data_IF_109801649055
#
_entry.id   IF_109801649055
#
_cell.length_a   1.000
_cell.length_b   1.000
_cell.length_c   1.000
_cell.angle_alpha   90.00
_cell.angle_beta   90.00
_cell.angle_gamma   90.00
#
_symmetry.space_group_name_H-M   'P 1'
#
loop_
_entity.id
_entity.type
_entity.pdbx_description
1 polymer ?
#
# COMPACT_ATOMS: atom_id res chain seq x y z
N UNK A 1 18.85 -9.04 -5.13
CA UNK A 1 18.67 -10.50 -5.84
C UNK A 1 18.00 -9.18 -7.95
N UNK A 2 17.65 -8.56 -8.20
CA UNK A 2 16.87 -7.94 -8.56
C UNK A 2 18.19 -7.82 -9.80
N UNK A 3 19.33 -6.66 -9.38
CA UNK A 3 19.93 -6.54 -10.11
C UNK A 3 21.66 -7.08 -9.82
N UNK A 4 21.68 -8.12 -9.13
CA UNK A 4 22.78 -8.76 -9.06
C UNK A 4 23.58 -9.38 -10.60
N UNK A 5 24.64 -9.39 -10.58
CA UNK A 5 24.93 -9.58 -11.88
C UNK A 5 25.54 -10.63 -12.00
N UNK A 6 26.20 -12.02 -10.83
CA UNK A 6 26.60 -13.12 -10.87
C UNK A 6 25.52 -13.94 -9.66
N UNK A 7 26.39 -15.13 -9.77
CA UNK A 7 25.61 -16.09 -8.42
C UNK A 7 25.87 -16.06 -7.14
N UNK A 8 27.07 -15.40 -7.10
CA UNK A 8 27.72 -14.86 -5.86
C UNK A 8 26.98 -13.81 -4.89
N UNK A 9 27.04 -12.64 -5.72
CA UNK A 9 26.05 -11.74 -5.75
C UNK A 9 24.61 -11.70 -5.26
N UNK A 10 24.04 -13.12 -5.93
CA UNK A 10 22.48 -13.41 -5.57
C UNK A 10 22.41 -13.98 -4.29
N UNK A 11 23.35 -15.08 -3.86
CA UNK A 11 23.21 -15.83 -2.97
C UNK A 11 23.96 -14.88 -1.30
N UNK A 12 24.73 -13.52 -1.50
CA UNK A 12 24.81 -12.90 -0.38
C UNK A 12 23.52 -12.07 -0.09
N UNK A 13 23.14 -11.46 -1.70
CA UNK A 13 21.32 -10.57 -1.35
C UNK A 13 20.80 -11.50 -0.45
N UNK A 14 20.14 -13.02 -0.32
CA UNK A 14 19.78 -13.71 -0.49
C UNK A 14 19.40 -14.11 1.00
N UNK A 15 21.42 -13.73 1.48
CA UNK A 15 21.31 -14.00 2.95
C UNK A 15 21.31 -13.08 3.64
N UNK A 16 21.34 -11.90 3.43
CA UNK A 16 20.75 -10.61 3.32
C UNK A 16 19.52 -10.54 3.94
N UNK A 17 18.53 -10.66 3.15
CA UNK A 17 17.42 -10.93 3.09
C UNK A 17 16.62 -11.97 4.31
N UNK A 18 17.34 -13.14 4.44
CA UNK A 18 17.34 -13.83 5.59
C UNK A 18 17.76 -13.19 7.00
N UNK A 19 18.77 -12.70 7.06
CA UNK A 19 18.95 -12.39 8.23
C UNK A 19 17.95 -10.80 8.77
N UNK A 20 17.80 -10.06 7.89
CA UNK A 20 16.71 -8.81 7.57
C UNK A 20 15.14 -9.56 7.95
N UNK A 21 14.84 -10.63 7.65
CA UNK A 21 13.45 -11.50 8.51
C UNK A 21 13.45 -11.80 9.45
N UNK A 22 14.89 -12.44 9.93
CA UNK A 22 14.68 -12.92 11.47
C UNK A 22 15.16 -11.99 11.96
N UNK A 23 15.71 -10.94 12.02
CA UNK A 23 15.83 -9.20 12.73
C UNK A 23 14.38 -8.93 12.80
N UNK A 24 13.38 -8.60 11.61
CA UNK A 24 11.86 -8.66 12.03
C UNK A 24 11.13 -9.68 12.74
N UNK A 25 11.44 -10.65 12.74
CA UNK A 25 10.69 -11.94 13.46
C UNK A 25 10.97 -11.48 14.91
N UNK A 26 11.95 -11.41 15.48
CA UNK A 26 12.74 -11.12 16.77
C UNK A 26 12.22 -10.00 17.25
N UNK A 27 12.28 -8.88 16.55
CA UNK A 27 11.86 -7.33 16.92
C UNK A 27 10.10 -7.63 17.29
N UNK A 28 9.24 -8.31 16.45
CA UNK A 28 7.79 -8.26 16.12
C UNK A 28 6.73 -9.68 16.66
N UNK A 29 7.53 -10.66 17.43
CA UNK A 29 7.41 -11.84 17.94
C UNK A 29 6.73 -12.45 16.33
N UNK A 30 6.48 -12.47 15.31
CA UNK A 30 6.01 -12.70 14.23
C UNK A 30 6.28 -14.36 13.57
N UNK A 31 5.32 -15.40 13.20
CA UNK A 31 6.47 -16.22 12.79
C UNK A 31 7.56 -16.27 11.53
N UNK A 32 8.34 -16.10 11.33
CA UNK A 32 9.43 -16.08 9.93
C UNK A 32 8.45 -15.90 8.49
N UNK A 33 7.71 -17.32 8.48
CA UNK A 33 6.76 -17.33 7.56
C UNK A 33 6.25 -16.63 6.95
N UNK A 34 5.20 -15.82 8.33
CA UNK A 34 4.42 -14.46 8.22
C UNK A 34 5.38 -13.30 7.63
N UNK A 35 6.31 -13.14 8.68
CA UNK A 35 7.27 -12.08 7.71
C UNK A 35 7.42 -11.86 6.90
N UNK A 36 8.37 -13.30 5.79
CA UNK A 36 8.32 -13.34 4.67
C UNK A 36 7.38 -13.17 3.94
N UNK A 37 6.22 -13.48 4.01
CA UNK A 37 5.08 -12.88 3.45
C UNK A 37 4.90 -11.26 3.55
N UNK A 38 4.75 -11.27 4.54
CA UNK A 38 4.52 -9.41 4.73
C UNK A 38 5.27 -8.27 4.08
N UNK A 39 5.98 -8.76 4.89
CA UNK A 39 8.12 -7.89 4.62
C UNK A 39 8.85 -7.93 3.37
N UNK A 40 9.04 -9.72 2.73
CA UNK A 40 10.03 -9.65 2.12
C UNK A 40 9.28 -10.04 0.92
N UNK A 41 8.06 -9.95 0.37
CA UNK A 41 7.12 -10.67 -0.53
C UNK A 41 7.20 -9.76 -1.89
N UNK A 42 7.49 -8.94 -1.59
CA UNK A 42 7.54 -7.88 -2.66
C UNK A 42 8.96 -8.29 -3.33
N UNK A 43 8.56 -8.47 -4.93
CA UNK A 43 9.76 -8.22 -6.34
C UNK A 43 9.87 -7.02 -6.97
N UNK A 44 11.50 -6.92 -7.14
CA UNK A 44 11.97 -5.85 -8.14
C UNK A 44 12.86 -4.89 -7.00
N UNK A 45 12.46 -3.73 -7.09
CA UNK A 45 12.76 -2.23 -6.47
C UNK A 45 11.83 -2.08 -5.24
N UNK A 46 12.17 -2.22 -4.29
CA UNK A 46 10.82 -1.92 -2.98
C UNK A 46 10.84 -0.04 -2.65
N UNK A 47 9.68 0.33 -3.48
CA UNK A 47 9.54 1.71 -3.04
C UNK A 47 7.93 1.91 -2.04
N UNK A 48 8.17 3.02 -1.43
CA UNK A 48 6.99 3.21 -0.19
C UNK A 48 5.79 2.89 -1.27
N UNK A 49 4.64 2.62 -0.45
CA UNK A 49 3.53 1.69 -1.14
C UNK A 49 2.67 3.31 -1.41
N UNK A 50 1.43 3.27 -2.23
CA UNK A 50 1.20 4.37 -2.25
C UNK A 50 -0.16 4.27 -2.20
N UNK A 51 -1.10 5.16 -1.40
CA UNK A 51 -2.51 5.90 -1.20
C UNK A 51 -2.94 6.68 -1.69
N UNK A 52 -4.29 6.73 -2.25
CA UNK A 52 -5.00 7.99 -2.61
C UNK A 52 -6.39 8.22 -1.99
N UNK A 53 -6.55 9.65 -1.51
CA UNK A 53 -7.88 10.03 -1.37
C UNK A 53 -8.15 11.28 -1.90
N UNK A 54 -9.59 11.16 -2.00
CA UNK A 54 -10.97 12.14 -2.83
C UNK A 54 -10.92 13.39 -2.05
N UNK A 55 -10.89 13.84 -2.07
CA UNK A 55 -11.48 15.48 -1.34
C UNK A 55 -12.41 16.09 -2.42
N UNK A 56 -13.59 15.33 -1.51
CA UNK A 56 -14.94 15.77 -2.57
C UNK A 56 -15.91 16.90 -2.23
N UNK A 57 -15.60 17.98 -2.68
CA UNK A 57 -16.44 19.07 -2.11
C UNK A 57 -18.12 19.33 -2.53
N UNK A 58 -18.87 19.74 -2.02
CA UNK A 58 -20.37 20.39 -2.65
C UNK A 58 -20.70 21.51 -1.32
N UNK A 59 -20.98 22.62 -2.12
CA UNK A 59 -20.78 23.62 -1.55
C UNK A 59 -19.36 24.45 -0.42
N UNK A 60 -19.95 24.68 0.71
CA UNK A 60 -18.97 24.61 1.75
C UNK A 60 -18.65 23.66 2.37
N UNK A 61 -19.00 21.91 2.16
CA UNK A 61 -19.00 20.90 3.04
C UNK A 61 -18.12 20.51 2.30
N UNK A 62 -17.32 19.10 2.97
CA UNK A 62 -16.48 18.00 2.55
C UNK A 62 -17.53 16.79 2.90
N UNK A 63 -17.20 15.67 1.66
CA UNK A 63 -17.62 14.44 2.09
C UNK A 63 -16.80 13.51 2.48
N UNK A 64 -17.26 12.75 3.82
CA UNK A 64 -16.50 11.86 4.71
C UNK A 64 -16.96 10.75 4.72
N UNK A 65 -16.50 9.41 4.68
CA UNK A 65 -16.72 8.50 5.38
C UNK A 65 -16.35 7.61 6.66
N UNK A 66 -17.07 7.19 7.42
CA UNK A 66 -16.88 6.42 9.02
C UNK A 66 -16.44 5.05 8.73
N UNK A 67 -15.52 5.26 9.36
CA UNK A 67 -14.80 4.01 9.17
C UNK A 67 -15.08 2.71 10.42
N UNK A 68 -15.38 1.61 9.83
CA UNK A 68 -16.36 0.86 11.04
C UNK A 68 -15.26 0.38 12.21
N UNK A 69 -13.58 0.28 11.47
CA UNK A 69 -12.73 -0.54 12.30
C UNK A 69 -12.12 0.52 13.41
N UNK A 70 -12.18 2.07 12.91
CA UNK A 70 -11.72 3.10 13.96
C UNK A 70 -12.54 3.60 14.51
N UNK A 71 -13.53 3.91 14.03
CA UNK A 71 -14.77 4.65 14.67
C UNK A 71 -14.75 6.24 14.18
N UNK A 72 -13.87 6.75 13.64
CA UNK A 72 -13.31 7.68 13.17
C UNK A 72 -14.07 8.11 11.68
N UNK A 73 -13.77 9.38 11.32
CA UNK A 73 -13.67 9.41 9.94
C UNK A 73 -12.93 10.18 9.13
N UNK A 74 -12.96 9.46 7.93
CA UNK A 74 -11.95 9.74 7.13
C UNK A 74 -12.06 10.15 5.43
N UNK A 75 -11.28 11.09 4.71
CA UNK A 75 -11.63 11.11 3.13
C UNK A 75 -11.66 9.82 2.77
N UNK A 76 -12.34 9.69 1.67
CA UNK A 76 -12.45 9.09 0.79
C UNK A 76 -11.38 8.02 0.02
N UNK A 77 -10.83 6.76 0.08
CA UNK A 77 -9.96 6.36 -0.49
C UNK A 77 -9.51 5.05 0.51
N UNK A 78 -8.02 4.42 -0.65
CA UNK A 78 -7.28 3.80 -0.05
C UNK A 78 -6.00 3.60 -0.59
N UNK A 79 -5.49 2.10 -0.60
CA UNK A 79 -4.43 1.69 -1.34
C UNK A 79 -4.48 2.07 -3.35
N UNK A 80 -3.46 2.65 -3.59
CA UNK A 80 -3.79 2.83 -5.20
C UNK A 80 -3.75 1.07 -5.68
N UNK A 81 -4.71 0.83 -6.74
CA UNK A 81 -4.39 -0.73 -6.58
C UNK A 81 -3.46 -0.34 -8.30
N UNK A 82 -2.77 -1.91 -8.98
CA UNK A 82 -1.75 -1.86 -9.64
C UNK A 82 -2.65 -1.61 -10.55
N UNK A 83 -1.91 -0.56 -11.69
CA UNK A 83 -2.65 -0.18 -13.32
C UNK A 83 -3.66 0.70 -12.99
N UNK A 84 -3.64 1.16 -12.04
CA UNK A 84 -4.70 2.33 -11.77
C UNK A 84 -3.57 3.80 -11.76
N UNK A 85 -3.86 4.64 -12.57
CA UNK A 85 -3.37 6.06 -12.46
C UNK A 85 -4.13 6.76 -10.62
N UNK A 86 -3.66 7.27 -10.10
CA UNK A 86 -4.02 8.10 -8.55
C UNK A 86 -5.66 8.99 -8.94
N UNK A 87 -5.86 9.04 -10.12
CA UNK A 87 -6.94 9.45 -10.74
C UNK A 87 -8.23 8.38 -10.80
N UNK A 88 -7.57 7.67 -11.13
CA UNK A 88 -8.94 6.73 -11.57
C UNK A 88 -9.09 5.53 -10.13
N UNK A 89 -8.02 5.81 -9.71
CA UNK A 89 -7.88 4.79 -8.18
C UNK A 89 -9.06 6.03 -7.12
N UNK A 90 -8.67 7.04 -7.17
CA UNK A 90 -9.94 7.84 -6.37
C UNK A 90 -11.53 8.25 -6.97
N UNK A 91 -11.29 7.78 -8.35
CA UNK A 91 -12.87 7.68 -8.39
C UNK A 91 -13.43 6.36 -8.53
N UNK A 92 -12.77 5.31 -8.49
CA UNK A 92 -13.04 4.09 -8.06
C UNK A 92 -13.69 4.09 -6.63
N UNK A 93 -12.76 4.53 -5.93
CA UNK A 93 -12.80 4.46 -4.11
C UNK A 93 -14.03 5.74 -3.80
N UNK A 94 -14.17 6.44 -4.28
CA UNK A 94 -15.29 7.57 -4.26
C UNK A 94 -16.61 7.31 -4.48
N UNK A 95 -16.37 5.93 -5.81
CA UNK A 95 -18.12 5.12 -6.10
C UNK A 95 -18.35 3.84 -5.11
N UNK A 96 -17.62 3.34 -4.50
CA UNK A 96 -17.44 2.09 -3.86
C UNK A 96 -17.47 2.56 -2.24
N UNK A 97 -17.03 3.63 -1.93
CA UNK A 97 -17.11 4.20 -0.14
C UNK A 97 -18.59 4.78 -0.22
N UNK A 98 -18.77 5.44 -1.23
CA UNK A 98 -19.85 6.54 -0.67
C UNK A 98 -21.36 6.34 -1.66
N UNK A 99 -20.94 5.65 -3.43
CA UNK A 99 -21.53 5.62 -4.26
C UNK A 99 -21.47 7.26 -5.19
N UNK A 100 -20.91 7.44 -5.10
CA UNK A 100 -20.84 8.66 -5.99
C UNK A 100 -19.76 8.53 -6.95
N UNK A 101 -20.49 9.10 -8.34
CA UNK A 101 -20.25 9.39 -9.54
C UNK A 101 -19.06 10.57 -9.14
N UNK A 102 -18.16 10.84 -9.36
CA UNK A 102 -17.01 12.53 -9.38
C UNK A 102 -16.59 12.27 -10.59
N UNK A 103 -16.02 13.67 -10.61
CA UNK A 103 -14.87 14.11 -11.67
C UNK A 103 -13.81 14.70 -11.00
N UNK A 104 -12.42 14.57 -11.07
CA UNK A 104 -11.88 15.69 -10.48
C UNK A 104 -11.79 16.47 -11.38
N UNK A 105 -10.75 18.32 -10.58
CA UNK A 105 -10.93 18.95 -10.77
C UNK A 105 -9.28 19.63 -11.58
N UNK A 106 -9.69 20.11 -13.06
CA UNK A 106 -7.90 19.85 -13.32
C UNK A 106 -7.46 21.51 -12.78
#
# INVERSE_FOLDING_TARGET
MKYGHDVFDRERYEQIRQIAAEMMTAKTGMPIEKVKTLFCGDEGYQTPKIETRAAIFKSDKILLVHEKLTDDWSLLGGWCEANLSTEENCIKEAEEESGRDVKPIN
#
